data_IF_158854057777
#
_entry.id   IF_158854057777
#
_cell.length_a   1.000
_cell.length_b   1.000
_cell.length_c   1.000
_cell.angle_alpha   90.00
_cell.angle_beta   90.00
_cell.angle_gamma   90.00
#
_symmetry.space_group_name_H-M   'P 1'
#
loop_
_entity.id
_entity.type
_entity.pdbx_description
1 polymer ?
#
# COMPACT_ATOMS: atom_id res chain seq x y z
N UNK A 1 -5.12 9.79 -7.23
CA UNK A 1 -3.81 10.17 -6.72
C UNK A 1 -3.96 10.32 -5.41
N UNK A 2 -2.69 10.25 -5.01
CA UNK A 2 -3.15 10.45 -2.94
C UNK A 2 -1.67 11.42 -2.53
N UNK A 3 -2.47 12.27 -1.85
CA UNK A 3 -0.97 12.95 -1.39
C UNK A 3 -0.29 12.77 0.10
N UNK A 4 -1.21 11.66 0.84
CA UNK A 4 -1.02 11.03 2.21
C UNK A 4 -0.46 9.85 2.32
N UNK A 5 -0.58 8.89 1.48
CA UNK A 5 0.13 7.91 1.16
C UNK A 5 1.54 7.93 0.76
N UNK A 6 1.17 8.84 -0.84
CA UNK A 6 2.83 9.44 -1.44
C UNK A 6 3.84 10.02 0.06
N UNK A 7 3.27 11.07 0.31
CA UNK A 7 4.18 11.88 1.63
C UNK A 7 4.37 10.81 2.71
N UNK A 8 3.71 10.42 3.38
CA UNK A 8 3.75 9.37 4.48
C UNK A 8 4.78 8.48 3.83
N UNK A 9 4.98 7.39 3.00
CA UNK A 9 5.70 6.14 2.73
C UNK A 9 6.95 6.92 2.42
N UNK A 10 6.99 8.21 1.82
CA UNK A 10 8.42 8.62 0.49
C UNK A 10 8.92 8.99 2.07
N UNK A 11 8.67 10.16 3.23
CA UNK A 11 9.27 10.80 3.96
C UNK A 11 9.49 9.85 5.30
N UNK A 12 8.65 8.92 5.51
CA UNK A 12 8.97 7.20 6.99
C UNK A 12 10.19 7.05 5.85
N UNK A 13 10.41 6.46 4.96
CA UNK A 13 11.27 5.17 4.06
C UNK A 13 12.49 6.50 4.45
N UNK A 14 12.84 7.39 3.83
CA UNK A 14 13.59 8.89 4.21
C UNK A 14 14.25 8.61 5.61
N UNK A 15 13.50 8.86 6.55
CA UNK A 15 13.61 8.75 7.95
C UNK A 15 14.60 7.74 8.62
N UNK A 16 14.32 6.41 7.80
CA UNK A 16 15.17 5.29 8.01
C UNK A 16 16.26 5.31 7.07
N UNK A 17 16.59 6.03 6.69
CA UNK A 17 18.01 6.69 6.19
C UNK A 17 17.86 6.03 4.14
N UNK A 18 16.63 5.56 3.98
CA UNK A 18 16.46 4.74 2.41
C UNK A 18 16.22 5.80 1.17
N UNK A 19 15.94 5.45 0.36
CA UNK A 19 15.91 6.28 -0.63
C UNK A 19 14.77 5.69 -1.27
N UNK A 20 13.81 6.42 -2.14
CA UNK A 20 12.04 6.38 -2.55
C UNK A 20 12.41 6.68 -4.31
N UNK A 21 11.94 5.29 -5.17
CA UNK A 21 11.73 6.18 -6.50
C UNK A 21 10.15 5.91 -6.90
N UNK A 22 9.14 7.01 -6.95
CA UNK A 22 8.23 7.07 -7.55
C UNK A 22 7.95 6.71 -8.81
N UNK A 23 6.83 6.08 -9.12
CA UNK A 23 6.77 5.46 -10.24
C UNK A 23 5.30 5.74 -10.50
N UNK A 24 4.53 6.35 -11.48
CA UNK A 24 3.53 6.92 -12.07
C UNK A 24 3.04 5.89 -12.62
N UNK A 25 1.44 5.64 -12.86
CA UNK A 25 0.55 4.22 -13.92
C UNK A 25 1.38 4.96 -14.99
N UNK A 26 1.51 6.25 -15.93
CA UNK A 26 1.82 6.27 -16.62
C UNK A 26 3.29 6.44 -17.12
N UNK A 27 4.06 6.78 -16.24
CA UNK A 27 5.90 5.82 -16.05
C UNK A 27 6.01 4.13 -16.44
N UNK A 28 5.26 3.38 -15.86
CA UNK A 28 5.05 1.88 -15.79
C UNK A 28 4.28 1.87 -16.62
N UNK A 29 4.95 0.79 -17.71
CA UNK A 29 4.10 -0.36 -18.68
C UNK A 29 3.24 -1.34 -18.01
N UNK A 30 2.93 -0.95 -16.49
CA UNK A 30 2.13 -2.29 -16.44
C UNK A 30 0.77 -2.64 -16.88
N UNK A 31 0.65 -3.59 -17.73
CA UNK A 31 -0.85 -4.06 -18.65
C UNK A 31 -0.75 -2.66 -20.02
N UNK A 32 0.83 -2.14 -20.46
CA UNK A 32 1.13 -1.63 -21.37
C UNK A 32 2.39 -1.81 -22.39
N UNK A 33 2.36 -3.62 -22.48
CA UNK A 33 3.19 -4.29 -23.05
C UNK A 33 4.21 -4.70 -22.68
N UNK A 34 3.87 -4.71 -21.25
CA UNK A 34 4.78 -5.58 -20.01
C UNK A 34 3.89 -6.01 -19.09
N UNK A 35 4.49 -7.68 -19.09
CA UNK A 35 3.09 -8.19 -17.90
C UNK A 35 3.51 -8.12 -16.46
N UNK A 36 2.85 -8.07 -15.59
CA UNK A 36 3.00 -7.55 -14.27
C UNK A 36 3.80 -8.30 -13.65
N UNK A 37 3.89 -9.79 -13.88
CA UNK A 37 5.24 -10.82 -13.77
C UNK A 37 6.27 -9.98 -14.26
N UNK A 38 6.81 -9.41 -15.15
CA UNK A 38 8.15 -9.60 -15.88
C UNK A 38 8.46 -8.44 -15.32
N UNK A 39 7.54 -6.91 -15.07
CA UNK A 39 7.73 -5.99 -13.76
C UNK A 39 8.15 -6.53 -12.78
N UNK A 40 7.58 -6.84 -11.80
CA UNK A 40 7.33 -7.89 -10.71
C UNK A 40 9.43 -8.01 -10.53
N UNK A 41 9.31 -8.97 -11.59
CA UNK A 41 11.41 -9.66 -11.57
C UNK A 41 11.70 -8.43 -11.49
N UNK A 42 11.85 -7.96 -12.78
CA UNK A 42 12.96 -6.73 -13.13
C UNK A 42 13.10 -6.14 -11.54
N UNK A 43 11.42 -4.88 -11.11
CA UNK A 43 12.03 -4.15 -9.98
C UNK A 43 12.57 -4.88 -8.82
N UNK A 44 12.45 -6.24 -8.70
CA UNK A 44 13.26 -7.12 -7.82
C UNK A 44 14.53 -7.12 -7.59
N UNK A 45 15.20 -6.53 -8.52
CA UNK A 45 16.32 -6.43 -9.41
C UNK A 45 17.07 -5.41 -8.38
N UNK A 46 16.41 -4.04 -8.33
CA UNK A 46 17.08 -3.01 -8.34
C UNK A 46 15.81 -2.25 -6.92
N UNK A 47 14.69 -2.70 -6.84
CA UNK A 47 14.54 -2.30 -5.36
C UNK A 47 14.42 -3.38 -3.67
N UNK A 48 14.64 -2.89 -2.74
CA UNK A 48 14.64 -3.68 -1.38
C UNK A 48 12.73 -3.74 -1.13
N UNK A 49 11.63 -2.79 -1.46
CA UNK A 49 10.54 -2.79 -1.04
C UNK A 49 9.97 -2.35 -2.29
N UNK A 50 8.64 -2.90 -2.77
CA UNK A 50 7.62 -2.05 -3.47
C UNK A 50 6.54 -1.63 -3.06
N UNK A 51 5.85 -0.70 -2.58
CA UNK A 51 4.34 -0.06 -2.60
C UNK A 51 3.75 0.16 -3.25
N UNK A 52 2.62 -0.32 -3.93
CA UNK A 52 1.67 -0.53 -4.97
C UNK A 52 0.23 0.10 -4.70
N UNK A 53 -0.39 1.00 -5.38
CA UNK A 53 -1.97 1.36 -4.86
C UNK A 53 -2.14 1.55 -6.90
N UNK A 54 -3.23 0.33 -6.38
CA UNK A 54 -3.66 -0.35 -7.75
C UNK A 54 -5.65 -0.11 -7.42
N UNK A 55 -6.08 -0.32 -8.27
CA UNK A 55 -7.44 -0.80 -8.59
C UNK A 55 -7.93 -1.76 -7.66
N UNK A 56 -7.73 -2.78 -9.30
CA UNK A 56 -8.02 -4.18 -8.64
C UNK A 56 -7.13 -4.38 -7.74
N UNK A 57 -7.55 -5.57 -6.79
CA UNK A 57 -6.48 -6.19 -6.09
C UNK A 57 -6.06 -7.56 -6.86
N UNK A 58 -6.37 -8.50 -7.37
CA UNK A 58 -5.59 -9.25 -8.38
C UNK A 58 -4.15 -8.99 -8.94
N UNK A 59 -4.37 -7.68 -9.38
CA UNK A 59 -2.72 -6.87 -9.49
C UNK A 59 -1.68 -6.56 -8.58
N UNK A 60 -2.21 -6.68 -7.29
CA UNK A 60 -1.22 -6.55 -6.07
C UNK A 60 -0.47 -8.01 -5.83
N UNK A 61 -2.13 -8.88 -6.05
CA UNK A 61 -1.83 -10.56 -6.00
C UNK A 61 -0.65 -10.83 -6.91
N UNK A 62 -0.82 -10.79 -7.82
CA UNK A 62 0.49 -11.02 -9.16
C UNK A 62 1.89 -10.49 -8.69
N UNK A 63 1.35 -9.28 -8.28
CA UNK A 63 2.96 -8.50 -8.55
C UNK A 63 3.41 -9.06 -7.27
N UNK A 64 2.48 -9.37 -6.09
CA UNK A 64 3.64 -10.38 -4.55
C UNK A 64 3.62 -11.44 -5.27
N UNK A 65 3.09 -12.40 -6.26
CA UNK A 65 3.01 -13.87 -6.32
C UNK A 65 4.72 -13.82 -7.00
N UNK A 66 4.83 -12.31 -7.80
CA UNK A 66 6.10 -12.43 -8.77
C UNK A 66 7.05 -11.83 -8.44
N UNK A 67 7.45 -11.11 -7.33
CA UNK A 67 8.39 -10.39 -6.59
C UNK A 67 9.18 -11.34 -5.49
N UNK A 68 10.74 -11.23 -5.70
CA UNK A 68 11.38 -11.23 -4.95
C UNK A 68 11.79 -10.14 -3.60
N UNK A 69 11.02 -9.40 -2.84
CA UNK A 69 10.59 -8.21 -2.06
C UNK A 69 9.80 -8.26 -2.03
N UNK A 70 9.18 -7.52 -0.85
CA UNK A 70 7.95 -7.18 -0.03
C UNK A 70 7.08 -6.56 -0.58
N UNK A 71 5.70 -6.53 -1.25
CA UNK A 71 4.96 -5.86 -1.51
C UNK A 71 4.02 -5.69 -0.56
N UNK A 72 3.69 -4.40 -0.48
CA UNK A 72 2.79 -3.63 -0.01
C UNK A 72 1.28 -2.97 -0.68
N UNK A 73 0.15 -2.98 0.29
CA UNK A 73 -0.57 -2.41 -0.02
C UNK A 73 -0.90 -1.00 0.27
N UNK A 74 -0.58 -0.20 -0.96
CA UNK A 74 -1.11 1.29 -0.14
C UNK A 74 -2.45 1.46 -0.62
N UNK A 75 -3.04 1.05 -1.30
CA UNK A 75 -4.57 0.78 -1.50
C UNK A 75 -4.94 -0.03 -2.52
N UNK A 76 -6.00 -0.49 -2.91
CA UNK A 76 -7.10 -1.22 -3.68
C UNK A 76 -8.67 -0.73 -3.58
N UNK A 77 -9.22 -1.16 -4.41
CA UNK A 77 -10.62 -0.93 -4.78
C UNK A 77 -11.71 -1.95 -3.26
N UNK A 78 -10.66 -2.77 -2.64
CA UNK A 78 -11.15 -3.83 -1.48
C UNK A 78 -10.72 -3.18 -0.46
N UNK A 79 -9.64 -2.61 -0.19
CA UNK A 79 -8.78 -3.02 1.11
C UNK A 79 -7.75 -1.47 1.00
N UNK A 80 -7.87 -1.21 2.19
CA UNK A 80 -6.64 -0.07 2.94
C UNK A 80 -5.76 -0.19 3.88
N UNK A 81 -5.18 -1.44 4.36
CA UNK A 81 -4.91 -1.41 5.23
C UNK A 81 -3.94 -0.80 5.83
N UNK A 82 -2.73 0.16 5.43
CA UNK A 82 -2.11 1.19 5.98
C UNK A 82 -2.83 2.47 6.68
N UNK A 83 -4.21 2.47 6.39
CA UNK A 83 -4.92 3.32 7.43
C UNK A 83 -5.58 2.76 8.33
N UNK A 84 -5.50 1.69 8.25
CA UNK A 84 -6.58 0.83 9.59
C UNK A 84 -5.06 0.75 11.03
N UNK A 85 -4.12 0.41 10.38
CA UNK A 85 -3.11 0.50 10.93
C UNK A 85 -2.21 1.70 11.96
N UNK A 86 -2.56 2.45 10.98
CA UNK A 86 -2.59 4.33 11.28
C UNK A 86 -3.99 4.72 12.35
N UNK A 87 -4.99 4.35 12.08
CA UNK A 87 -6.47 4.37 12.99
C UNK A 87 -6.43 3.93 14.13
N UNK A 88 -4.92 2.60 14.26
CA UNK A 88 -5.49 1.56 15.66
C UNK A 88 -4.21 2.92 16.49
N UNK A 89 -3.55 2.97 15.77
CA UNK A 89 -2.31 3.49 16.13
C UNK A 89 -2.87 4.95 17.34
N UNK A 90 -3.45 5.90 16.24
CA UNK A 90 -3.76 6.58 16.76
C UNK A 90 -5.05 6.35 18.29
N UNK A 91 -5.82 5.86 17.69
CA UNK A 91 -6.57 5.07 18.93
C UNK A 91 -6.14 4.69 20.26
N UNK A 92 -5.09 3.77 20.37
CA UNK A 92 -3.80 3.41 21.38
C UNK A 92 -3.26 4.84 22.12
N UNK A 93 -2.91 5.62 21.21
CA UNK A 93 -2.37 6.25 22.07
C UNK A 93 -2.97 7.67 22.95
N UNK A 94 -4.48 7.46 22.19
CA UNK A 94 -5.54 8.45 22.80
C UNK A 94 -6.38 7.75 23.91
N UNK A 95 -6.31 6.56 23.80
CA UNK A 95 -7.79 5.86 24.71
C UNK A 95 -6.79 4.50 25.23
N UNK A 96 -5.64 4.03 25.34
CA UNK A 96 -5.20 2.95 25.22
C UNK A 96 -5.60 1.77 24.33
N UNK A 97 -5.49 0.76 24.96
CA UNK A 97 -6.00 -0.26 24.39
C UNK A 97 -6.78 -0.66 23.74
N UNK A 98 -6.77 -1.12 21.80
CA UNK A 98 -8.12 -1.05 21.65
C UNK A 98 -8.91 -2.78 21.48
N UNK A 99 -8.43 -3.40 21.90
CA UNK A 99 -8.91 -4.67 22.78
C UNK A 99 -9.93 -4.50 23.59
N UNK A 100 -10.99 -5.25 23.16
CA UNK A 100 -12.80 -4.87 23.35
C UNK A 100 -13.74 -3.91 23.36
N UNK A 101 -13.13 -2.49 22.72
CA UNK A 101 -13.81 -1.88 22.72
C UNK A 101 -14.31 -2.22 21.69
N UNK A 102 -15.59 -1.25 20.98
CA UNK A 102 -16.55 -0.91 19.45
C UNK A 102 -15.86 -0.33 19.04
N UNK A 103 -16.03 -0.63 17.56
CA UNK A 103 -16.35 0.58 16.66
C UNK A 103 -16.78 0.54 16.18
N UNK A 104 -17.34 1.66 15.61
CA UNK A 104 -18.66 1.95 15.03
C UNK A 104 -18.82 2.74 13.60
N UNK A 105 -18.76 1.66 12.34
CA UNK A 105 -18.81 2.35 10.74
C UNK A 105 -20.22 3.17 10.42
N UNK A 106 -20.52 4.20 9.97
CA UNK A 106 -21.61 4.70 9.28
C UNK A 106 -20.95 5.68 8.54
N UNK A 107 -21.30 5.38 6.77
CA UNK A 107 -21.26 5.98 5.57
C UNK A 107 -20.71 4.74 4.75
N UNK A 108 -20.24 4.65 3.45
CA UNK A 108 -19.92 3.92 2.66
C UNK A 108 -18.69 2.55 3.10
N UNK A 109 -19.67 1.25 2.94
CA UNK A 109 -18.88 0.16 2.54
C UNK A 109 -17.71 0.13 1.79
N UNK A 110 -16.91 1.06 1.95
CA UNK A 110 -15.74 1.17 0.94
C UNK A 110 -14.04 0.33 1.48
N UNK A 111 -13.31 0.66 0.91
CA UNK A 111 -12.14 -0.55 1.55
C UNK A 111 -11.35 0.23 2.20
N UNK A 112 -11.92 1.27 3.04
CA UNK A 112 -11.34 1.92 4.47
C UNK A 112 -12.35 0.75 5.38
N UNK A 113 -13.48 0.55 5.41
CA UNK A 113 -14.42 -0.44 6.12
C UNK A 113 -14.15 -1.77 6.20
N UNK A 114 -13.58 -2.22 4.59
CA UNK A 114 -13.24 -3.80 4.77
C UNK A 114 -12.00 -4.04 5.34
N UNK A 115 -11.10 -3.04 5.73
CA UNK A 115 -9.65 -3.21 6.26
C UNK A 115 -9.68 -3.62 7.82
#
# INVERSE_FOLDING_TARGET
PSTRTRVSFDAGVRQMGGQTMLLSGAELQLGHGETIADTARVLSRYVDLIMIRTFDESVLLELAEHSQVPVINGLTDRTHPCQIMADILTYEEHRGPIKGKKVVWSGDGNNVCAS
#
